data_IF_290590368833
#
_entry.id   IF_290590368833
#
_cell.length_a   1.000
_cell.length_b   1.000
_cell.length_c   1.000
_cell.angle_alpha   90.00
_cell.angle_beta   90.00
_cell.angle_gamma   90.00
#
_symmetry.space_group_name_H-M   'P 1'
#
loop_
_entity.id
_entity.type
_entity.pdbx_description
1 polymer ?
#
# COMPACT_ATOMS: atom_id res chain seq x y z
N UNK A 1 20.69 5.97 -28.99
CA UNK A 1 19.56 6.12 -28.09
C UNK A 1 20.70 6.97 -26.84
N UNK A 2 20.24 7.94 -26.10
CA UNK A 2 21.04 8.33 -25.19
C UNK A 2 19.74 8.74 -24.21
N UNK A 3 20.49 8.35 -22.50
CA UNK A 3 19.53 7.96 -21.39
C UNK A 3 19.86 8.70 -20.70
N UNK A 4 19.61 10.21 -19.97
CA UNK A 4 20.09 11.27 -19.44
C UNK A 4 19.73 10.89 -17.87
N UNK A 5 20.68 10.43 -17.11
CA UNK A 5 20.42 10.48 -15.48
C UNK A 5 19.80 11.82 -15.08
N UNK A 6 18.43 12.52 -14.93
CA UNK A 6 18.12 13.14 -14.64
C UNK A 6 18.50 13.12 -12.81
N UNK A 7 18.82 14.05 -11.99
CA UNK A 7 18.64 14.72 -10.73
C UNK A 7 17.42 14.52 -9.99
N UNK A 8 17.38 14.50 -8.83
CA UNK A 8 16.47 15.02 -7.88
C UNK A 8 15.66 16.87 -7.73
N UNK A 9 14.89 17.17 -7.65
CA UNK A 9 14.80 18.90 -7.18
C UNK A 9 13.37 18.83 -6.39
N UNK A 10 13.46 19.96 -5.82
CA UNK A 10 12.01 19.82 -4.79
C UNK A 10 11.15 20.06 -5.72
N UNK A 11 9.65 19.82 -5.45
CA UNK A 11 8.85 19.87 -6.32
C UNK A 11 7.98 21.50 -6.22
N UNK A 12 7.33 22.21 -7.07
CA UNK A 12 7.60 23.27 -7.80
C UNK A 12 6.58 24.58 -6.21
N UNK A 13 5.99 23.31 -5.89
CA UNK A 13 5.22 23.90 -4.57
C UNK A 13 5.69 23.95 -3.25
N UNK A 14 6.91 23.27 -2.85
CA UNK A 14 8.08 23.13 -2.00
C UNK A 14 7.61 24.51 -1.52
N UNK A 15 8.49 25.89 -1.96
CA UNK A 15 7.95 27.10 -0.90
C UNK A 15 7.14 27.39 -0.45
N UNK A 16 5.79 26.97 -1.10
CA UNK A 16 4.06 27.28 -0.26
C UNK A 16 3.88 26.50 0.88
N UNK A 17 4.16 25.40 0.49
CA UNK A 17 4.17 23.93 1.43
C UNK A 17 5.71 24.64 2.56
N UNK A 18 6.87 25.24 2.55
CA UNK A 18 7.40 25.51 3.69
C UNK A 18 6.98 26.65 4.75
N UNK A 19 6.11 27.93 3.49
CA UNK A 19 5.83 28.65 4.44
C UNK A 19 4.34 28.11 5.03
N UNK A 20 3.68 27.51 5.08
CA UNK A 20 2.60 26.89 5.53
C UNK A 20 2.65 26.05 6.65
N UNK A 21 3.90 25.53 6.58
CA UNK A 21 4.71 24.44 7.69
C UNK A 21 5.59 25.60 8.55
N UNK A 22 5.94 26.75 8.77
CA UNK A 22 6.78 27.80 9.23
C UNK A 22 8.17 26.54 8.95
N UNK A 23 8.07 26.25 8.17
CA UNK A 23 9.74 25.36 7.98
C UNK A 23 10.59 26.47 7.43
N UNK A 24 12.24 26.20 6.92
CA UNK A 24 12.88 26.74 6.66
C UNK A 24 13.57 26.06 5.09
N UNK A 25 13.43 26.55 4.10
CA UNK A 25 14.31 25.88 2.77
C UNK A 25 16.18 25.45 3.02
N UNK A 26 16.46 25.09 2.30
CA UNK A 26 17.67 25.00 1.95
C UNK A 26 18.40 25.50 0.76
N UNK A 27 19.55 26.20 0.24
CA UNK A 27 19.77 26.86 -0.90
C UNK A 27 19.49 26.42 -2.17
N UNK A 28 18.97 24.97 -2.29
CA UNK A 28 18.70 24.19 -3.41
C UNK A 28 17.01 23.70 -3.23
N UNK A 29 16.42 24.36 -2.12
CA UNK A 29 14.88 24.75 -2.06
C UNK A 29 13.68 23.63 -1.55
N UNK A 30 15.02 22.36 -1.06
CA UNK A 30 14.78 21.09 0.04
C UNK A 30 14.77 21.17 1.54
N UNK A 31 13.71 20.90 1.96
CA UNK A 31 13.89 21.22 3.48
C UNK A 31 14.96 20.99 3.87
N UNK A 32 15.44 22.36 4.89
CA UNK A 32 16.35 22.35 5.81
C UNK A 32 16.39 21.61 6.77
N UNK A 33 17.41 20.42 6.69
CA UNK A 33 17.39 19.41 8.50
C UNK A 33 18.45 20.25 9.85
N UNK A 34 18.55 19.90 10.30
CA UNK A 34 19.26 19.98 11.19
C UNK A 34 20.81 18.61 11.22
N UNK A 35 22.08 19.17 11.79
CA UNK A 35 23.14 18.07 11.71
C UNK A 35 23.45 16.94 12.62
N UNK A 36 22.62 17.18 13.55
CA UNK A 36 22.39 16.15 14.69
C UNK A 36 21.36 15.05 14.83
N UNK A 37 20.26 15.57 13.84
CA UNK A 37 19.33 14.80 13.44
C UNK A 37 18.76 15.39 12.44
N UNK A 38 18.86 14.32 10.97
CA UNK A 38 18.13 15.31 9.38
C UNK A 38 16.84 14.68 9.53
N UNK A 39 15.97 14.08 10.66
CA UNK A 39 14.60 14.22 10.47
C UNK A 39 13.74 15.26 10.78
N UNK A 40 15.09 15.94 11.90
CA UNK A 40 14.10 17.61 12.42
C UNK A 40 14.43 18.81 11.44
N UNK A 41 13.35 19.28 11.14
CA UNK A 41 13.06 20.42 10.14
C UNK A 41 13.89 21.79 11.55
N UNK A 42 13.69 22.95 11.05
CA UNK A 42 14.04 23.85 11.44
C UNK A 42 12.68 24.26 12.60
N UNK A 43 11.67 24.23 12.39
CA UNK A 43 10.58 24.17 13.87
C UNK A 43 10.13 22.93 14.43
N UNK A 44 9.92 23.33 15.77
CA UNK A 44 10.09 22.06 16.92
C UNK A 44 8.52 21.65 16.74
N UNK A 45 8.45 20.02 16.67
CA UNK A 45 7.56 19.83 16.56
C UNK A 45 6.72 19.28 14.78
N UNK A 46 8.12 19.90 14.18
CA UNK A 46 7.73 19.32 12.67
C UNK A 46 8.65 18.38 12.25
N UNK A 47 8.46 17.64 11.28
CA UNK A 47 9.77 16.43 11.28
C UNK A 47 9.91 16.14 9.62
N UNK A 48 10.73 16.36 8.90
CA UNK A 48 10.91 15.62 7.37
C UNK A 48 11.53 14.20 6.77
N UNK A 49 10.96 13.35 6.30
CA UNK A 49 11.58 12.15 5.66
C UNK A 49 11.56 12.18 3.89
N UNK A 50 12.08 11.65 3.15
CA UNK A 50 12.12 11.09 2.03
C UNK A 50 12.55 12.11 1.62
N UNK A 51 12.52 12.08 -0.22
CA UNK A 51 13.06 13.12 -0.76
C UNK A 51 12.93 14.67 -0.71
N UNK A 52 11.91 14.89 -0.01
CA UNK A 52 11.88 16.72 0.41
C UNK A 52 12.65 16.82 1.37
N UNK A 53 13.40 16.28 2.40
CA UNK A 53 14.61 16.23 3.02
C UNK A 53 15.80 16.48 2.24
N UNK A 54 16.27 16.46 1.01
CA UNK A 54 17.23 16.35 -0.02
C UNK A 54 17.11 14.45 -0.98
N UNK A 55 17.99 14.99 -2.09
CA UNK A 55 17.82 13.35 -2.94
C UNK A 55 18.45 12.13 -2.10
N UNK A 56 17.95 11.00 -2.00
CA UNK A 56 18.54 10.03 -1.35
C UNK A 56 17.29 8.69 -2.39
N UNK A 57 17.85 7.54 -1.66
CA UNK A 57 17.00 6.43 -2.33
C UNK A 57 16.38 5.88 -1.08
N UNK A 58 15.42 4.53 -1.66
CA UNK A 58 14.84 4.03 -0.84
C UNK A 58 15.09 3.70 0.59
N UNK A 59 15.77 2.83 0.73
CA UNK A 59 16.38 2.46 2.11
C UNK A 59 16.76 3.66 2.92
N UNK A 60 17.14 4.32 2.54
CA UNK A 60 17.21 5.63 3.29
C UNK A 60 16.08 6.76 3.41
N UNK A 61 15.07 6.80 2.28
CA UNK A 61 14.01 7.52 2.86
C UNK A 61 13.30 6.53 4.20
N UNK A 62 12.91 4.81 4.09
CA UNK A 62 13.11 4.25 4.97
C UNK A 62 12.84 4.59 6.26
N UNK A 63 14.41 4.51 6.50
CA UNK A 63 14.93 4.95 7.76
C UNK A 63 14.93 6.09 8.08
N UNK A 64 14.84 7.18 7.46
CA UNK A 64 14.26 8.56 7.81
C UNK A 64 12.52 8.54 8.50
N UNK A 65 11.84 8.11 7.40
CA UNK A 65 10.44 7.85 7.95
C UNK A 65 10.31 7.48 9.36
N UNK A 66 11.35 6.32 9.58
CA UNK A 66 11.18 5.79 10.96
C UNK A 66 11.47 6.72 11.91
N UNK A 67 12.79 6.76 11.92
CA UNK A 67 12.90 8.00 12.36
C UNK A 67 11.79 9.49 13.24
N UNK A 68 11.49 9.88 11.32
CA UNK A 68 10.41 11.29 12.03
C UNK A 68 9.36 10.41 13.03
N UNK A 69 9.01 9.54 12.68
CA UNK A 69 8.22 8.43 13.47
C UNK A 69 8.26 8.50 14.60
N UNK A 70 9.81 7.94 15.07
CA UNK A 70 9.75 7.98 16.70
C UNK A 70 10.48 9.49 17.29
N UNK A 71 10.62 10.21 16.62
CA UNK A 71 10.92 11.85 17.07
C UNK A 71 9.17 12.50 17.14
N UNK A 72 8.10 12.39 16.79
CA UNK A 72 7.04 12.49 16.45
C UNK A 72 6.10 11.56 17.95
N UNK A 73 5.96 10.08 17.95
CA UNK A 73 5.84 9.82 18.66
C UNK A 73 6.72 9.77 20.40
N UNK A 74 8.05 10.20 20.61
CA UNK A 74 8.65 10.88 22.02
C UNK A 74 7.77 12.24 22.42
N UNK A 75 7.06 13.32 21.31
CA UNK A 75 5.58 13.73 22.01
C UNK A 75 5.11 13.53 21.88
N UNK A 76 4.24 12.42 21.53
CA UNK A 76 3.09 12.05 21.89
C UNK A 76 2.76 11.26 22.99
N UNK A 77 4.07 10.86 23.75
CA UNK A 77 4.29 9.48 24.86
C UNK A 77 3.23 9.45 25.75
N UNK A 78 3.13 10.51 26.44
CA UNK A 78 2.17 11.09 27.40
C UNK A 78 0.38 10.77 26.97
N UNK A 79 0.17 10.59 25.68
CA UNK A 79 -1.05 10.67 25.14
C UNK A 79 -1.82 9.31 24.09
N UNK A 80 -0.35 8.12 24.23
CA UNK A 80 -0.59 6.89 23.24
C UNK A 80 -2.03 6.21 23.74
N UNK A 81 -2.60 5.81 22.73
CA UNK A 81 -4.06 5.07 23.34
C UNK A 81 -4.74 6.01 23.42
N UNK A 82 -4.87 7.22 23.60
CA UNK A 82 -6.10 8.43 23.91
C UNK A 82 -7.22 8.47 22.74
N UNK A 83 -6.63 8.29 21.96
CA UNK A 83 -7.41 8.66 20.69
C UNK A 83 -7.29 7.38 19.36
N UNK A 84 -6.90 6.46 19.82
CA UNK A 84 -7.42 5.11 19.24
C UNK A 84 -8.64 4.39 19.56
N UNK A 85 -9.74 3.99 18.70
CA UNK A 85 -10.82 3.69 18.27
C UNK A 85 -10.42 2.05 17.98
N UNK A 86 -11.30 1.25 19.14
CA UNK A 86 -11.33 0.07 18.28
C UNK A 86 -12.02 -0.09 17.01
N UNK A 87 -11.56 -0.70 16.11
CA UNK A 87 -11.90 -1.34 14.47
C UNK A 87 -13.43 -2.29 14.71
N UNK A 88 -14.05 -1.44 14.65
CA UNK A 88 -15.71 -2.39 14.13
C UNK A 88 -15.82 -2.99 12.98
N UNK A 89 -15.33 -4.57 13.16
CA UNK A 89 -16.26 -5.28 11.98
C UNK A 89 -17.25 -5.97 11.81
N UNK A 90 -17.56 -5.86 10.61
CA UNK A 90 -19.21 -5.97 10.76
C UNK A 90 -19.03 -7.54 10.42
N UNK A 91 -20.27 -7.86 10.96
CA UNK A 91 -21.18 -9.26 11.39
C UNK A 91 -20.44 -10.21 10.11
N UNK A 92 -20.00 -11.62 10.46
CA UNK A 92 -19.69 -12.13 8.95
C UNK A 92 -20.95 -12.29 8.32
N UNK A 93 -20.77 -12.62 7.07
CA UNK A 93 -22.01 -13.02 6.03
C UNK A 93 -22.23 -13.89 6.25
N UNK A 94 -23.52 -14.14 6.20
CA UNK A 94 -24.05 -15.58 5.96
C UNK A 94 -24.32 -16.14 4.82
N UNK A 95 -22.86 -17.03 4.61
CA UNK A 95 -22.73 -18.16 3.62
C UNK A 95 -23.40 -19.53 3.54
N UNK A 96 -24.27 -19.92 4.59
CA UNK A 96 -24.91 -21.08 4.23
C UNK A 96 -25.93 -21.32 2.97
N UNK A 97 -25.49 -22.12 2.23
CA UNK A 97 -26.65 -22.28 0.94
C UNK A 97 -26.17 -21.48 0.15
N UNK A 98 -25.40 -20.68 -0.44
CA UNK A 98 -24.28 -20.17 -0.86
C UNK A 98 -23.49 -20.99 -1.53
N UNK A 99 -23.30 -21.24 -2.69
CA UNK A 99 -22.50 -21.91 -3.27
C UNK A 99 -21.28 -20.98 -3.62
N UNK A 100 -19.99 -22.04 -4.34
CA UNK A 100 -18.67 -21.08 -3.98
C UNK A 100 -18.91 -19.71 -5.35
N UNK A 101 -18.42 -18.73 -5.20
CA UNK A 101 -18.76 -17.05 -5.82
C UNK A 101 -17.39 -17.17 -5.42
N UNK A 102 -16.20 -17.06 -6.49
CA UNK A 102 -14.98 -16.61 -6.36
C UNK A 102 -14.83 -15.58 -6.93
N UNK A 103 -14.11 -14.39 -6.39
CA UNK A 103 -13.68 -13.27 -7.16
C UNK A 103 -11.63 -13.36 -6.94
N UNK A 104 -11.89 -13.28 -8.42
CA UNK A 104 -10.06 -13.17 -8.63
C UNK A 104 -9.15 -11.94 -8.78
N UNK A 105 -8.65 -11.93 -7.66
CA UNK A 105 -7.69 -10.46 -8.20
C UNK A 105 -6.51 -10.16 -8.72
N UNK A 106 -6.11 -10.22 -10.04
CA UNK A 106 -4.71 -10.40 -10.25
C UNK A 106 -4.03 -9.37 -10.22
N UNK A 107 -2.86 -8.99 -9.70
CA UNK A 107 -2.07 -8.24 -9.61
C UNK A 107 -1.04 -7.84 -10.64
N UNK A 108 -0.73 -6.83 -10.91
CA UNK A 108 0.71 -6.27 -12.03
C UNK A 108 1.98 -6.30 -11.35
N UNK A 109 1.71 -5.37 -10.11
CA UNK A 109 2.82 -5.42 -9.21
C UNK A 109 3.92 -4.54 -9.88
N UNK A 110 3.23 -3.62 -10.47
CA UNK A 110 3.75 -2.58 -11.56
C UNK A 110 4.58 -3.51 -12.66
N UNK A 111 5.92 -3.06 -13.12
CA UNK A 111 6.89 -4.32 -13.73
C UNK A 111 7.12 -5.63 -12.99
N UNK A 112 7.56 -5.95 -11.92
CA UNK A 112 7.56 -7.15 -11.40
C UNK A 112 6.43 -8.18 -11.64
N UNK A 113 5.03 -8.34 -12.04
CA UNK A 113 4.57 -9.18 -12.40
C UNK A 113 4.18 -8.97 -14.07
N UNK A 114 3.63 -7.71 -13.79
CA UNK A 114 3.44 -7.39 -15.36
C UNK A 114 4.08 -6.91 -16.46
N UNK A 115 5.57 -6.88 -16.02
CA UNK A 115 6.95 -7.11 -17.21
C UNK A 115 7.32 -8.17 -18.11
N UNK A 116 6.64 -9.19 -17.30
CA UNK A 116 6.87 -11.17 -17.33
C UNK A 116 5.46 -11.47 -17.81
N UNK A 117 4.90 -11.57 -16.63
CA UNK A 117 3.33 -12.53 -17.19
C UNK A 117 2.38 -11.65 -18.00
N UNK A 118 1.89 -12.50 -18.94
CA UNK A 118 0.53 -11.75 -19.76
C UNK A 118 -0.63 -11.79 -18.40
N UNK A 119 -0.84 -10.87 -17.66
CA UNK A 119 -1.87 -10.37 -16.29
C UNK A 119 -2.70 -10.29 -17.28
N UNK A 120 -3.43 -9.59 -18.07
CA UNK A 120 -4.85 -9.97 -19.16
C UNK A 120 -5.30 -10.95 -19.35
N UNK A 121 -4.14 -11.77 -20.03
CA UNK A 121 -4.41 -12.96 -20.34
C UNK A 121 -4.69 -14.04 -19.29
N UNK A 122 -4.22 -14.18 -17.92
CA UNK A 122 -4.55 -14.64 -17.11
C UNK A 122 -5.67 -14.62 -16.26
N UNK A 123 -6.05 -13.34 -16.25
CA UNK A 123 -7.87 -12.40 -16.05
C UNK A 123 -8.51 -13.13 -16.81
N UNK A 124 -8.38 -13.44 -17.78
CA UNK A 124 -9.28 -13.83 -18.95
C UNK A 124 -9.35 -15.64 -18.77
N UNK A 125 -8.17 -16.07 -18.48
CA UNK A 125 -8.40 -17.63 -18.22
C UNK A 125 -9.23 -17.68 -16.75
N UNK A 126 -8.88 -17.10 -15.72
CA UNK A 126 -9.41 -16.86 -14.42
C UNK A 126 -10.90 -17.34 -14.45
N UNK A 127 -11.33 -15.91 -15.79
CA UNK A 127 -12.95 -15.86 -16.12
C UNK A 127 -13.57 -17.17 -16.22
N UNK A 128 -12.77 -18.59 -16.96
CA UNK A 128 -13.31 -19.84 -17.19
C UNK A 128 -13.50 -21.19 -16.40
N UNK A 129 -13.05 -20.10 -15.26
CA UNK A 129 -12.63 -21.28 -14.11
C UNK A 129 -14.35 -21.78 -13.24
N UNK A 130 -14.38 -22.74 -13.18
CA UNK A 130 -15.40 -23.38 -12.21
C UNK A 130 -15.96 -22.05 -11.15
N UNK A 131 -16.96 -21.77 -11.21
CA UNK A 131 -17.46 -20.40 -9.79
C UNK A 131 -16.88 -19.33 -9.39
N UNK A 132 -15.48 -19.02 -10.25
CA UNK A 132 -15.39 -17.62 -10.59
C UNK A 132 -16.46 -16.72 -11.23
N UNK A 133 -16.68 -16.15 -10.58
CA UNK A 133 -18.36 -14.91 -10.71
C UNK A 133 -17.56 -13.49 -10.81
N UNK A 134 -16.39 -13.37 -10.73
CA UNK A 134 -15.83 -12.02 -10.81
C UNK A 134 -14.20 -12.04 -11.22
N UNK A 135 -13.62 -11.40 -12.30
CA UNK A 135 -12.03 -11.45 -12.30
C UNK A 135 -11.36 -10.36 -12.39
N UNK A 136 -10.74 -9.47 -12.14
CA UNK A 136 -9.84 -8.25 -12.93
C UNK A 136 -8.51 -8.11 -12.46
N UNK A 137 -7.49 -7.41 -12.83
CA UNK A 137 -6.69 -7.12 -12.36
C UNK A 137 -6.48 -5.31 -12.14
N UNK A 138 -5.50 -5.78 -11.24
CA UNK A 138 -5.23 -4.22 -10.59
C UNK A 138 -3.15 -3.90 -10.55
N UNK A 139 -3.31 -2.34 -10.54
CA UNK A 139 -1.28 -2.39 -11.18
C UNK A 139 -1.24 -2.95 -9.30
N UNK A 140 -1.68 -2.66 -8.24
CA UNK A 140 -1.00 -2.63 -6.89
C UNK A 140 -2.48 -3.32 -6.15
N UNK A 141 -2.55 -4.26 -6.02
CA UNK A 141 -3.59 -5.11 -4.92
C UNK A 141 -3.58 -4.61 -3.88
N UNK A 142 -2.39 -4.36 -3.14
CA UNK A 142 -2.23 -3.95 -1.71
C UNK A 142 -2.23 -2.45 -1.65
N UNK A 143 -2.68 -1.91 -2.56
CA UNK A 143 -2.85 -0.21 -2.37
C UNK A 143 -4.19 -0.38 -1.58
N UNK A 144 -4.34 0.98 -0.65
CA UNK A 144 -5.60 1.31 -0.05
C UNK A 144 -7.26 1.71 -0.59
N UNK A 145 -6.43 2.17 -1.82
CA UNK A 145 -7.95 2.34 -2.79
C UNK A 145 -8.40 0.88 -3.30
N UNK A 146 -7.75 0.13 -3.69
CA UNK A 146 -7.72 -0.96 -4.43
C UNK A 146 -8.11 -2.17 -3.37
N UNK A 147 -7.94 -2.10 -1.70
CA UNK A 147 -8.26 -3.22 -0.67
C UNK A 147 -10.18 -2.46 -0.19
N UNK A 148 -10.27 -0.65 -0.24
CA UNK A 148 -11.92 -0.91 0.03
C UNK A 148 -12.24 -0.89 -1.48
N UNK A 149 -11.85 -0.84 -2.57
CA UNK A 149 -12.46 -1.22 -3.90
C UNK A 149 -12.89 -3.14 -4.04
N UNK A 150 -11.73 -3.84 -2.96
CA UNK A 150 -12.28 -5.43 -2.96
C UNK A 150 -13.12 -5.18 -2.17
N UNK A 151 -13.43 -4.47 -0.93
CA UNK A 151 -14.41 -4.73 -0.35
C UNK A 151 -16.05 -4.10 -0.50
N UNK A 152 -15.76 -3.46 -1.46
CA UNK A 152 -17.41 -3.23 -2.23
C UNK A 152 -17.45 -4.29 -3.35
N UNK A 153 -16.75 -4.84 -4.16
CA UNK A 153 -16.75 -6.16 -5.26
C UNK A 153 -17.06 -6.86 -4.30
N UNK A 154 -16.87 -7.42 -3.04
CA UNK A 154 -17.15 -8.79 -1.88
C UNK A 154 -18.64 -8.65 -1.87
N UNK A 155 -19.37 -7.15 -1.76
CA UNK A 155 -20.51 -6.83 -1.40
C UNK A 155 -21.22 -7.22 -2.46
N UNK A 156 -20.69 -6.58 -3.74
CA UNK A 156 -21.50 -6.07 -4.86
C UNK A 156 -22.00 -7.32 -5.55
N UNK A 157 -20.84 -8.80 -5.83
CA UNK A 157 -20.90 -9.47 -6.46
C UNK A 157 -21.26 -10.46 -5.85
N UNK A 158 -22.00 -10.83 -4.41
CA UNK A 158 -21.58 -11.57 -3.29
C UNK A 158 -20.98 -12.51 -3.00
N UNK A 159 -19.72 -12.36 -3.05
CA UNK A 159 -18.79 -13.10 -3.26
C UNK A 159 -18.79 -13.97 -1.60
N UNK A 160 -18.28 -15.29 -2.28
CA UNK A 160 -18.30 -16.41 -0.70
C UNK A 160 -16.55 -16.95 -0.51
N UNK A 161 -15.99 -16.59 -1.75
CA UNK A 161 -13.87 -17.05 -1.75
C UNK A 161 -13.60 -15.35 -2.41
N UNK A 162 -12.41 -15.54 -1.88
CA UNK A 162 -11.25 -14.38 -2.39
C UNK A 162 -9.81 -14.96 -2.98
N UNK A 163 -10.22 -15.15 -4.34
CA UNK A 163 -8.67 -14.98 -4.92
C UNK A 163 -7.38 -14.02 -5.45
N UNK A 164 -6.23 -14.00 -4.67
CA UNK A 164 -5.50 -12.61 -5.10
C UNK A 164 -4.17 -13.42 -5.70
N UNK A 165 -4.17 -13.37 -6.67
CA UNK A 165 -2.92 -13.84 -7.60
C UNK A 165 -1.84 -12.43 -7.27
N UNK A 166 -0.48 -12.76 -6.64
CA UNK A 166 0.40 -11.59 -6.18
C UNK A 166 1.58 -12.12 -5.94
N UNK A 167 1.90 -11.59 -4.72
CA UNK A 167 3.53 -11.85 -3.96
C UNK A 167 3.27 -12.89 -3.17
N UNK A 168 4.18 -12.97 -2.27
CA UNK A 168 4.13 -14.16 -1.30
C UNK A 168 3.25 -13.84 -0.39
N UNK A 169 2.86 -14.89 0.34
CA UNK A 169 1.70 -14.90 1.41
C UNK A 169 2.08 -14.71 2.47
N UNK A 170 3.83 -15.17 2.84
CA UNK A 170 4.08 -14.64 4.02
C UNK A 170 4.29 -13.43 3.95
N UNK A 171 4.27 -12.33 2.88
CA UNK A 171 4.61 -10.73 2.73
C UNK A 171 2.99 -9.92 3.03
N UNK A 172 2.06 -10.42 2.47
CA UNK A 172 0.76 -9.70 2.35
C UNK A 172 -0.61 -10.23 2.48
N UNK A 173 -0.40 -11.94 2.60
CA UNK A 173 -1.50 -12.68 3.45
C UNK A 173 -2.67 -12.17 4.83
N UNK A 174 -2.11 -11.44 5.14
CA UNK A 174 -2.73 -10.62 6.53
C UNK A 174 -3.24 -9.78 6.29
N UNK A 175 -2.80 -9.05 5.21
CA UNK A 175 -3.44 -7.48 4.55
C UNK A 175 -4.91 -8.22 4.09
N UNK A 176 -4.49 -8.84 2.71
CA UNK A 176 -6.00 -10.03 1.99
C UNK A 176 -6.79 -9.68 3.26
N UNK A 177 -6.45 -11.00 3.93
CA UNK A 177 -7.21 -11.47 4.89
C UNK A 177 -8.13 -10.50 6.10
N UNK A 178 -7.29 -9.18 5.95
CA UNK A 178 -8.20 -8.18 6.96
C UNK A 178 -9.27 -7.57 6.26
N UNK A 179 -9.02 -7.03 5.43
CA UNK A 179 -9.75 -6.54 3.84
C UNK A 179 -10.94 -7.37 3.71
N UNK A 180 -11.01 -8.64 3.55
CA UNK A 180 -12.17 -9.56 3.30
C UNK A 180 -12.74 -9.49 4.66
N UNK A 181 -12.24 -9.59 5.76
CA UNK A 181 -13.00 -9.26 7.14
C UNK A 181 -13.61 -7.47 7.21
N UNK A 182 -13.06 -7.18 6.79
CA UNK A 182 -13.60 -5.50 6.63
C UNK A 182 -14.84 -5.63 5.67
N UNK A 183 -14.58 -6.64 4.87
CA UNK A 183 -15.92 -6.57 3.94
C UNK A 183 -16.98 -7.52 4.42
N UNK A 184 -16.92 -7.86 5.51
CA UNK A 184 -17.91 -9.37 6.25
C UNK A 184 -17.60 -10.73 5.74
N UNK A 185 -16.18 -10.65 5.03
CA UNK A 185 -16.52 -12.17 4.65
C UNK A 185 -15.21 -12.79 5.51
N UNK A 186 -15.37 -14.22 6.04
CA UNK A 186 -14.47 -14.70 6.63
C UNK A 186 -13.06 -14.45 6.22
N UNK A 187 -11.79 -14.37 6.98
CA UNK A 187 -10.36 -14.37 6.71
C UNK A 187 -9.86 -15.52 6.03
N UNK A 188 -10.85 -16.45 6.31
CA UNK A 188 -10.16 -17.80 6.07
C UNK A 188 -10.44 -18.61 4.66
N UNK A 189 -11.45 -17.59 3.93
CA UNK A 189 -12.95 -17.73 2.56
C UNK A 189 -11.70 -16.77 1.57
N UNK A 190 -10.54 -16.56 2.28
CA UNK A 190 -9.38 -15.82 1.46
C UNK A 190 -8.09 -16.98 0.95
N UNK A 191 -8.03 -17.14 -0.60
CA UNK A 191 -6.76 -17.68 -1.09
C UNK A 191 -5.46 -16.86 -1.46
N UNK A 192 -4.36 -17.13 -1.51
CA UNK A 192 -3.14 -16.43 -2.24
C UNK A 192 -2.74 -17.08 -3.23
N UNK A 193 -2.72 -17.01 -4.70
CA UNK A 193 -1.54 -17.67 -5.38
C UNK A 193 -0.59 -16.68 -5.02
N UNK A 194 0.85 -17.18 -5.28
CA UNK A 194 2.02 -16.43 -5.50
C UNK A 194 2.68 -16.70 -7.01
N UNK A 195 2.65 -15.59 -7.61
CA UNK A 195 2.93 -15.52 -8.92
C UNK A 195 3.80 -14.65 -9.39
N UNK A 196 4.63 -14.16 -8.19
CA UNK A 196 5.44 -12.90 -8.47
C UNK A 196 6.74 -14.09 -8.04
N UNK A 197 6.93 -13.95 -6.69
CA UNK A 197 8.25 -14.52 -5.94
C UNK A 197 8.63 -16.37 -6.36
N UNK A 198 7.66 -16.53 -6.97
CA UNK A 198 7.56 -18.42 -7.87
C UNK A 198 7.24 -18.42 -8.86
N UNK A 199 7.16 -17.66 -9.67
CA UNK A 199 7.15 -17.29 -11.14
C UNK A 199 7.67 -16.37 -11.80
N UNK A 200 6.93 -14.69 -11.86
CA UNK A 200 7.12 -13.88 -12.82
C UNK A 200 8.80 -13.21 -12.17
N UNK A 201 9.29 -13.37 -11.46
CA UNK A 201 10.98 -13.20 -10.89
C UNK A 201 11.56 -14.69 -11.02
N UNK A 202 11.45 -15.98 -11.08
CA UNK A 202 12.31 -16.99 -11.75
C UNK A 202 12.55 -17.44 -13.19
#
# INVERSE_FOLDING_TARGET
>A
MVVLSVGLTPPKEAALLATNLGIELEEHGFCKTLRENPVRTSREGVFVCGAFGGPKDIPETVMEASGAAACAEGILASRRGTLTTAEELPMESDLRGVGPRTGVFVCHCGINIGGVVDVPSVVEYAKTLPHVVYATDNLFTCSQDTAVKMGEIIREHRLSRVVVASCSPRTHEGLFQENCEKAGLNRYLFEMANIRDQNSWV
#
